data_IF_756713981099
#
_entry.id   IF_756713981099
#
_cell.length_a   1.000
_cell.length_b   1.000
_cell.length_c   1.000
_cell.angle_alpha   90.00
_cell.angle_beta   90.00
_cell.angle_gamma   90.00
#
_symmetry.space_group_name_H-M   'P 1'
#
loop_
_entity.id
_entity.type
_entity.pdbx_description
1 polymer ?
#
# COMPACT_ATOMS: atom_id res chain seq x y z
N UNK A 1 5.57 5.60 11.46
CA UNK A 1 4.36 6.23 11.74
C UNK A 1 3.97 6.67 10.39
N UNK A 2 2.93 6.03 10.38
CA UNK A 2 1.52 6.49 9.32
C UNK A 2 1.71 8.38 9.06
N UNK A 3 1.81 8.80 7.82
CA UNK A 3 2.13 10.25 7.63
C UNK A 3 0.42 10.85 7.70
N UNK A 4 0.14 9.92 7.10
CA UNK A 4 -1.75 10.06 6.97
C UNK A 4 -2.41 10.07 8.13
N UNK A 5 -2.65 9.27 9.21
CA UNK A 5 -3.20 8.75 10.21
C UNK A 5 -2.50 8.89 11.53
N UNK A 6 -3.22 9.62 12.36
CA UNK A 6 -2.53 8.68 13.81
C UNK A 6 -2.89 7.49 14.17
N UNK A 7 -2.16 6.98 15.49
CA UNK A 7 -1.94 5.79 15.58
C UNK A 7 -3.72 5.11 16.24
N UNK A 8 -3.54 3.83 15.78
CA UNK A 8 -5.04 2.83 16.10
C UNK A 8 -5.19 3.20 17.78
N UNK A 9 -6.74 3.93 18.03
CA UNK A 9 -7.22 3.65 19.60
C UNK A 9 -7.26 2.62 20.42
N UNK A 10 -6.42 2.67 21.27
CA UNK A 10 -6.41 1.80 22.68
C UNK A 10 -7.29 1.94 24.12
N UNK A 11 -7.48 3.34 23.93
CA UNK A 11 -7.89 3.13 25.45
C UNK A 11 -9.48 3.38 24.84
N UNK A 12 -10.60 2.68 25.97
CA UNK A 12 -12.32 2.54 25.69
C UNK A 12 -12.42 2.43 27.24
N UNK A 13 -13.43 3.01 27.45
CA UNK A 13 -14.21 2.23 28.98
C UNK A 13 -14.30 1.64 29.26
N UNK A 14 -15.12 0.20 28.12
CA UNK A 14 -15.45 -1.20 28.46
C UNK A 14 -15.05 -1.74 27.17
N UNK A 15 -14.24 -2.99 27.70
CA UNK A 15 -14.00 -3.97 26.50
C UNK A 15 -13.56 -5.61 27.15
N UNK A 16 -14.55 -6.15 26.72
CA UNK A 16 -14.00 -7.71 27.46
C UNK A 16 -13.64 -8.55 26.21
N UNK A 17 -13.78 -8.78 25.24
CA UNK A 17 -13.60 -9.35 24.15
C UNK A 17 -13.33 -8.32 23.37
N UNK A 18 -11.36 -8.35 22.64
CA UNK A 18 -11.22 -7.98 21.31
C UNK A 18 -11.13 -8.80 20.00
N UNK A 19 -11.54 -8.49 19.10
CA UNK A 19 -11.58 -9.25 17.64
C UNK A 19 -10.65 -8.77 17.26
N UNK A 20 -9.49 -8.92 16.63
CA UNK A 20 -8.11 -8.24 15.77
C UNK A 20 -7.74 -9.12 14.81
N UNK A 21 -6.80 -8.34 13.62
CA UNK A 21 -6.47 -8.57 12.14
C UNK A 21 -5.50 -9.50 12.83
N UNK A 22 -4.95 -10.16 11.06
CA UNK A 22 -3.90 -11.06 11.61
C UNK A 22 -2.88 -11.26 10.61
N UNK A 23 -2.85 -9.77 9.75
CA UNK A 23 -2.76 -10.10 8.15
C UNK A 23 -1.06 -9.95 7.97
N UNK A 24 -0.83 -9.28 9.18
CA UNK A 24 1.23 -9.86 9.46
C UNK A 24 1.36 -10.44 11.00
N UNK A 25 0.78 -11.60 10.77
CA UNK A 25 0.53 -12.35 12.26
C UNK A 25 2.07 -13.62 12.78
N UNK A 26 2.85 -13.61 11.61
CA UNK A 26 4.28 -14.30 11.79
C UNK A 26 5.28 -13.34 12.14
N UNK A 27 6.40 -13.62 12.95
CA UNK A 27 7.65 -13.01 13.65
C UNK A 27 8.66 -12.09 11.99
N UNK A 28 8.09 -13.59 11.34
CA UNK A 28 9.18 -12.76 10.02
C UNK A 28 7.42 -11.85 9.27
N UNK A 29 7.01 -11.56 9.86
CA UNK A 29 6.43 -10.60 9.14
C UNK A 29 6.46 -9.20 9.87
N UNK A 30 7.69 -8.94 10.81
CA UNK A 30 7.80 -7.61 11.36
C UNK A 30 8.57 -6.82 10.00
N UNK A 31 8.00 -5.35 10.03
CA UNK A 31 8.47 -4.60 9.00
C UNK A 31 9.29 -3.84 9.26
N UNK A 32 10.47 -3.54 8.18
CA UNK A 32 11.50 -2.34 8.42
C UNK A 32 10.82 -1.01 9.07
N UNK A 33 11.87 -0.67 9.17
CA UNK A 33 11.46 0.96 10.02
C UNK A 33 11.09 1.83 8.71
N UNK A 34 10.03 2.99 9.17
CA UNK A 34 9.82 3.85 8.10
C UNK A 34 10.42 4.24 7.01
N UNK A 35 12.01 4.83 7.60
CA UNK A 35 12.92 5.69 7.20
C UNK A 35 13.94 4.85 6.24
N UNK A 36 14.10 3.57 6.71
CA UNK A 36 14.48 2.46 5.55
C UNK A 36 13.48 2.02 4.27
N UNK A 37 12.45 1.66 4.80
CA UNK A 37 11.10 1.57 3.54
C UNK A 37 11.25 3.25 2.28
N UNK A 38 11.15 4.51 3.40
CA UNK A 38 11.20 5.22 2.27
C UNK A 38 12.76 5.59 1.83
N UNK A 39 13.55 5.56 2.72
CA UNK A 39 15.44 5.32 1.49
C UNK A 39 14.98 4.20 0.62
N UNK A 40 14.63 3.02 0.79
CA UNK A 40 14.63 1.80 -0.69
C UNK A 40 13.87 2.33 -1.37
N UNK A 41 12.79 3.00 -0.88
CA UNK A 41 11.77 3.48 -2.48
C UNK A 41 12.61 4.93 -3.25
N UNK A 42 12.96 5.68 -2.37
CA UNK A 42 13.83 6.84 -3.34
C UNK A 42 14.92 6.25 -3.58
N UNK A 43 15.65 4.95 -3.48
CA UNK A 43 16.88 4.75 -4.25
C UNK A 43 15.85 3.36 -5.56
N UNK A 44 14.76 3.18 -5.13
CA UNK A 44 14.32 2.37 -6.25
C UNK A 44 13.67 3.29 -7.29
N UNK A 45 13.35 4.21 -7.12
CA UNK A 45 13.02 5.28 -8.29
C UNK A 45 13.76 5.89 -8.37
N UNK A 46 14.91 6.53 -8.17
CA UNK A 46 15.77 7.44 -8.33
C UNK A 46 16.60 6.51 -9.37
N UNK A 47 17.05 5.24 -8.93
CA UNK A 47 17.74 4.31 -9.88
C UNK A 47 17.12 3.68 -11.39
N UNK A 48 15.79 4.20 -11.57
CA UNK A 48 14.84 3.43 -12.88
C UNK A 48 14.85 4.68 -13.45
N UNK A 49 15.18 6.03 -12.86
CA UNK A 49 14.94 7.65 -13.35
C UNK A 49 16.02 8.06 -13.98
N UNK A 50 17.18 7.57 -13.67
CA UNK A 50 18.58 7.73 -14.18
C UNK A 50 18.92 6.92 -15.31
N UNK A 51 18.52 5.65 -15.47
CA UNK A 51 18.53 5.03 -16.83
C UNK A 51 17.94 5.08 -17.71
N UNK A 52 16.91 6.27 -17.73
CA UNK A 52 15.65 6.72 -18.55
C UNK A 52 14.43 5.99 -18.54
N UNK A 53 14.68 5.01 -17.14
CA UNK A 53 12.81 4.06 -16.80
C UNK A 53 11.98 4.91 -16.79
N UNK A 54 10.58 4.04 -16.64
CA UNK A 54 9.38 4.58 -15.64
C UNK A 54 9.01 3.30 -14.82
N UNK A 55 8.52 4.04 -13.52
CA UNK A 55 8.33 3.59 -12.49
C UNK A 55 6.71 3.12 -11.96
N UNK A 56 6.27 2.01 -12.63
CA UNK A 56 5.27 1.58 -12.74
C UNK A 56 4.78 1.19 -10.82
N UNK A 57 3.82 1.90 -10.24
CA UNK A 57 3.09 1.77 -8.76
C UNK A 57 1.39 1.34 -9.07
N UNK A 58 1.51 -0.17 -8.92
CA UNK A 58 0.01 -0.67 -8.90
C UNK A 58 -0.77 -0.48 -7.86
N UNK A 59 -1.03 0.53 -6.94
CA UNK A 59 -1.90 1.03 -5.90
C UNK A 59 -3.32 1.57 -6.17
N UNK A 60 -4.38 1.04 -4.90
CA UNK A 60 -5.40 0.88 -4.23
C UNK A 60 -5.63 2.87 -4.36
N UNK A 61 -6.95 3.06 -5.16
CA UNK A 61 -7.14 4.55 -4.76
C UNK A 61 -7.47 5.26 -3.22
N UNK A 62 -7.33 4.46 -2.34
CA UNK A 62 -7.37 5.14 -1.03
C UNK A 62 -6.68 4.54 -0.22
N UNK A 63 -5.91 5.40 0.74
CA UNK A 63 -4.77 4.75 1.36
C UNK A 63 -4.10 4.49 1.20
N UNK A 64 -3.28 3.84 0.39
CA UNK A 64 -1.76 3.73 -0.23
C UNK A 64 -1.24 4.98 -0.80
N UNK A 65 -2.12 5.30 -2.01
CA UNK A 65 -1.98 6.24 -2.57
C UNK A 65 -1.53 7.54 -2.10
N UNK A 66 -2.40 8.41 -1.15
CA UNK A 66 -2.31 8.99 -0.70
C UNK A 66 -0.75 8.76 0.32
N UNK A 67 -0.37 7.90 0.73
CA UNK A 67 0.97 7.87 1.53
C UNK A 67 1.91 7.75 0.93
N UNK A 68 2.30 7.33 -0.01
CA UNK A 68 3.03 7.45 -1.67
C UNK A 68 3.21 8.55 -2.27
N UNK A 69 2.17 9.58 -2.72
CA UNK A 69 2.11 10.69 -2.43
C UNK A 69 3.13 11.54 -1.70
N UNK A 70 2.55 11.33 -0.54
CA UNK A 70 3.41 12.04 0.15
C UNK A 70 4.75 12.44 0.60
N UNK A 71 4.69 11.00 0.29
CA UNK A 71 6.86 10.55 0.13
C UNK A 71 7.32 11.43 -1.00
N UNK A 72 6.69 11.17 -2.07
CA UNK A 72 7.05 11.95 -2.81
C UNK A 72 7.34 13.03 -3.25
N UNK A 73 5.93 14.08 -2.30
CA UNK A 73 6.08 15.30 -2.64
C UNK A 73 7.33 15.71 -1.66
N UNK A 74 7.74 15.03 -0.60
CA UNK A 74 8.95 15.52 0.54
C UNK A 74 9.64 14.86 0.20
N UNK A 75 10.21 14.35 -0.32
CA UNK A 75 11.38 14.06 -1.04
C UNK A 75 11.93 14.84 -1.82
N UNK A 76 10.91 14.92 -3.12
CA UNK A 76 11.45 15.38 -4.23
C UNK A 76 11.16 17.25 -3.87
N UNK A 77 10.49 17.94 -2.65
CA UNK A 77 10.90 18.98 -2.25
C UNK A 77 12.33 19.18 -1.65
N UNK A 78 12.54 18.10 -0.58
CA UNK A 78 13.56 18.05 0.24
C UNK A 78 15.45 17.75 -0.84
N UNK A 79 14.78 17.45 -2.09
CA UNK A 79 16.02 17.24 -3.29
C UNK A 79 16.56 16.17 -3.13
N UNK A 80 16.16 14.78 -2.27
CA UNK A 80 16.65 13.32 -1.91
C UNK A 80 16.32 12.63 -2.94
N UNK A 81 14.93 12.79 -3.54
CA UNK A 81 14.40 12.69 -4.58
C UNK A 81 14.83 13.41 -5.93
N UNK A 82 14.88 12.57 -7.37
CA UNK A 82 14.92 13.49 -8.37
C UNK A 82 13.46 13.79 -8.75
N UNK A 83 13.38 14.98 -9.06
CA UNK A 83 11.91 15.32 -9.88
C UNK A 83 11.36 14.87 -11.30
N UNK A 84 10.52 14.16 -11.46
CA UNK A 84 9.89 13.42 -11.98
C UNK A 84 8.56 14.26 -12.52
N UNK A 85 7.58 14.03 -13.44
CA UNK A 85 6.61 14.10 -13.44
C UNK A 85 5.66 12.48 -12.57
N UNK A 86 5.06 12.95 -12.12
CA UNK A 86 3.81 12.15 -11.53
C UNK A 86 2.80 11.81 -12.00
N UNK A 87 2.40 10.76 -12.96
CA UNK A 87 1.13 10.45 -13.03
C UNK A 87 0.51 10.06 -12.48
N UNK A 88 -1.17 10.20 -11.90
CA UNK A 88 -2.46 9.26 -11.47
C UNK A 88 -3.52 9.15 -12.43
N UNK A 89 -3.73 7.75 -11.80
CA UNK A 89 -5.28 7.52 -12.59
C UNK A 89 -5.57 6.29 -11.77
N UNK A 90 -7.18 6.31 -12.08
CA UNK A 90 -8.02 5.53 -11.57
C UNK A 90 -8.58 5.65 -10.01
N UNK A 91 -9.47 7.04 -10.13
CA UNK A 91 -9.62 7.54 -8.27
C UNK A 91 -9.09 7.79 -7.67
N UNK A 92 -7.62 8.22 -8.02
CA UNK A 92 -6.83 8.45 -6.33
C UNK A 92 -6.70 9.73 -6.40
N UNK A 93 -6.97 10.69 -7.66
CA UNK A 93 -7.25 12.27 -6.88
C UNK A 93 -9.00 12.87 -6.70
N UNK A 94 -9.52 11.73 -6.97
CA UNK A 94 -10.83 11.97 -6.67
C UNK A 94 -10.97 11.19 -5.13
N UNK A 95 -10.12 10.51 -4.72
CA UNK A 95 -10.09 10.03 -3.49
C UNK A 95 -8.99 10.82 -2.68
N UNK A 96 -8.27 11.67 -3.01
CA UNK A 96 -7.41 12.64 -2.48
C UNK A 96 -8.14 14.01 -2.01
N UNK A 97 -9.11 14.55 -3.04
CA UNK A 97 -9.93 15.48 -2.49
C UNK A 97 -11.06 14.79 -1.65
N UNK A 98 -11.09 13.86 -1.57
CA UNK A 98 -12.37 13.52 -0.13
C UNK A 98 -11.66 13.59 1.11
N UNK A 99 -10.27 12.92 1.26
CA UNK A 99 -9.28 13.11 2.84
C UNK A 99 -9.24 15.03 2.46
N UNK A 100 -8.88 16.02 1.55
CA UNK A 100 -8.97 17.14 2.11
C UNK A 100 -10.35 17.96 2.29
N UNK A 101 -11.49 17.35 2.28
CA UNK A 101 -12.55 17.74 2.35
C UNK A 101 -13.03 17.05 3.98
N UNK A 102 -12.31 16.21 4.68
CA UNK A 102 -12.61 15.33 5.87
C UNK A 102 -10.90 15.81 7.06
N UNK A 103 -10.66 16.64 6.89
CA UNK A 103 -9.65 17.42 7.79
C UNK A 103 -8.78 16.53 8.76
N UNK A 104 -10.27 16.69 9.43
CA UNK A 104 -10.47 15.90 11.01
C UNK A 104 -10.19 14.79 11.37
N UNK A 105 -10.05 13.94 10.19
CA UNK A 105 -9.48 12.53 10.14
C UNK A 105 -8.58 12.33 9.61
N UNK A 106 -7.25 13.06 9.40
CA UNK A 106 -6.14 13.12 9.01
C UNK A 106 -5.20 13.52 10.44
N UNK A 107 -3.52 12.98 9.79
CA UNK A 107 -2.59 13.00 11.24
C UNK A 107 -3.11 14.71 11.57
N UNK A 108 -2.29 15.42 12.42
CA UNK A 108 -2.63 16.35 13.24
C UNK A 108 -1.72 17.44 12.21
N UNK A 109 -0.42 16.79 11.81
CA UNK A 109 0.36 17.80 10.83
C UNK A 109 0.12 17.65 9.77
N UNK A 110 -0.90 16.32 8.70
CA UNK A 110 -1.12 17.08 7.63
C UNK A 110 -2.54 17.74 7.39
N UNK A 111 -3.32 17.30 8.43
CA UNK A 111 -4.71 18.62 9.00
C UNK A 111 -4.11 19.87 8.97
N UNK A 112 -3.29 20.19 9.35
CA UNK A 112 -2.36 21.78 10.12
C UNK A 112 -1.96 22.08 8.47
N UNK A 113 -1.31 21.14 7.81
CA UNK A 113 -0.42 22.05 6.14
C UNK A 113 -2.32 22.08 5.38
N UNK A 114 -3.21 21.18 5.63
CA UNK A 114 -4.04 21.42 4.25
C UNK A 114 -4.92 22.30 4.79
N UNK A 115 -5.21 22.86 6.29
CA UNK A 115 -5.93 24.08 6.76
C UNK A 115 -5.47 25.17 6.58
N UNK A 116 -4.27 25.27 7.06
CA UNK A 116 -3.26 26.51 7.57
C UNK A 116 -1.94 27.23 6.89
N UNK A 117 -1.82 26.01 5.55
CA UNK A 117 -0.84 26.12 4.88
C UNK A 117 -1.19 26.24 3.34
N UNK A 118 -0.18 27.06 2.48
CA UNK A 118 -0.59 26.54 0.85
C UNK A 118 0.29 25.24 0.15
N UNK A 119 0.96 24.42 1.47
CA UNK A 119 1.74 23.08 1.21
C UNK A 119 1.03 22.04 1.28
N UNK A 120 0.18 21.53 0.99
CA UNK A 120 -0.96 20.48 0.65
C UNK A 120 0.05 19.55 -0.33
N UNK A 121 0.24 18.52 0.62
CA UNK A 121 0.79 17.32 -0.11
C UNK A 121 0.16 16.74 -1.60
N UNK A 122 -1.31 16.84 -1.67
CA UNK A 122 -1.90 16.04 -2.97
C UNK A 122 -2.33 16.84 -4.09
N UNK A 123 -2.06 18.39 -3.68
CA UNK A 123 -2.06 19.65 -4.63
C UNK A 123 -0.76 19.93 -5.41
N UNK A 124 0.52 19.06 -4.82
CA UNK A 124 1.63 19.28 -5.78
C UNK A 124 1.79 19.47 -7.08
N UNK A 125 2.94 20.68 -7.72
CA UNK A 125 3.07 20.84 -9.12
C UNK A 125 3.41 19.49 -9.89
N UNK A 126 3.87 18.52 -8.84
CA UNK A 126 4.56 16.78 -9.57
C UNK A 126 3.52 15.95 -9.75
N UNK A 127 2.20 16.33 -9.38
CA UNK A 127 1.04 15.45 -9.98
C UNK A 127 0.29 15.64 -11.21
N UNK A 128 0.12 14.92 -12.15
CA UNK A 128 -0.91 15.55 -12.95
C UNK A 128 -1.68 14.10 -12.96
N UNK A 129 -3.11 14.68 -12.89
CA UNK A 129 -3.98 13.13 -13.31
C UNK A 129 -4.94 12.83 -14.40
N UNK A 130 -4.59 12.19 -14.89
CA UNK A 130 -5.16 11.11 -15.58
C UNK A 130 -6.82 10.85 -16.01
N UNK A 131 -7.77 12.18 -16.68
CA UNK A 131 -8.73 12.01 -16.55
C UNK A 131 -9.67 10.98 -18.16
N UNK A 132 -8.74 11.00 -18.83
CA UNK A 132 -8.96 10.38 -20.13
C UNK A 132 -7.99 9.81 -20.50
N UNK A 133 -8.52 8.19 -21.19
CA UNK A 133 -7.45 7.19 -21.81
C UNK A 133 -6.51 8.00 -23.12
N UNK A 134 -6.73 9.33 -23.69
CA UNK A 134 -5.93 9.64 -25.02
C UNK A 134 -4.84 10.56 -23.89
N UNK A 135 -4.90 10.60 -22.63
CA UNK A 135 -3.75 11.67 -22.13
C UNK A 135 -3.16 10.73 -21.50
N UNK A 136 -3.64 9.43 -21.89
CA UNK A 136 -2.37 8.34 -21.13
C UNK A 136 -1.20 7.95 -22.60
N UNK A 137 -1.47 9.34 -23.83
CA UNK A 137 0.31 9.47 -24.55
C UNK A 137 1.46 9.97 -23.73
N UNK A 138 1.05 10.88 -22.62
CA UNK A 138 1.85 11.46 -21.95
C UNK A 138 2.75 10.58 -20.87
N UNK A 139 2.54 10.10 -20.32
CA UNK A 139 3.12 9.42 -19.41
C UNK A 139 4.16 7.67 -20.01
N UNK A 140 3.41 7.96 -21.82
CA UNK A 140 3.49 6.88 -22.37
C UNK A 140 4.85 6.74 -23.63
N UNK A 141 4.93 8.46 -23.67
CA UNK A 141 6.00 8.88 -24.34
C UNK A 141 7.67 8.05 -24.37
N UNK A 142 8.10 7.96 -25.30
CA UNK A 142 9.84 7.52 -25.63
C UNK A 142 10.44 8.76 -24.86
N UNK A 143 11.48 8.13 -24.31
CA UNK A 143 12.17 8.97 -23.35
C UNK A 143 11.93 10.09 -22.29
N UNK A 144 10.71 9.61 -21.99
CA UNK A 144 10.54 9.99 -21.11
C UNK A 144 10.36 9.93 -19.69
N UNK A 145 11.39 9.82 -18.60
CA UNK A 145 11.49 8.86 -17.58
C UNK A 145 10.19 9.90 -16.52
N UNK A 146 9.51 8.91 -15.35
CA UNK A 146 7.94 8.91 -15.17
C UNK A 146 7.87 8.55 -14.25
N UNK A 147 6.93 8.52 -13.19
CA UNK A 147 6.44 7.70 -11.77
C UNK A 147 4.85 7.67 -12.43
N UNK A 148 4.63 6.33 -12.67
CA UNK A 148 2.88 6.26 -12.65
C UNK A 148 2.21 5.57 -11.45
N UNK A 149 1.55 6.43 -10.61
CA UNK A 149 0.43 5.74 -10.05
C UNK A 149 -0.78 5.12 -10.43
N UNK A 150 -1.03 4.02 -10.46
CA UNK A 150 -2.48 3.65 -11.38
C UNK A 150 -3.31 2.00 -10.17
N UNK A 151 -4.35 2.42 -10.37
CA UNK A 151 -5.17 1.23 -9.95
C UNK A 151 -5.65 0.00 -10.93
N UNK A 152 -5.59 -1.28 -10.55
CA UNK A 152 -5.76 -1.26 -8.88
C UNK A 152 -4.35 -1.81 -8.49
N UNK A 153 -4.39 -1.95 -7.15
CA UNK A 153 -3.17 -2.23 -6.59
C UNK A 153 -2.91 -4.11 -6.50
N UNK A 154 -3.23 -4.54 -7.77
CA UNK A 154 -2.70 -6.11 -7.74
C UNK A 154 -2.89 -6.69 -8.99
N UNK A 155 -2.87 -5.76 -10.12
CA UNK A 155 -3.15 -5.90 -11.51
C UNK A 155 -4.24 -6.95 -11.40
N UNK A 156 -5.38 -6.74 -11.23
CA UNK A 156 -6.77 -7.46 -11.02
C UNK A 156 -7.37 -6.83 -12.14
N UNK A 157 -7.50 -5.65 -12.32
CA UNK A 157 -7.82 -4.43 -13.18
C UNK A 157 -7.76 -3.29 -13.03
N UNK A 158 -8.50 -2.48 -14.41
CA UNK A 158 -8.38 -0.94 -13.72
C UNK A 158 -7.42 -0.34 -14.94
N UNK A 159 -7.07 1.16 -14.80
CA UNK A 159 -5.88 1.84 -15.74
C UNK A 159 -4.38 1.31 -15.72
N UNK A 160 -4.05 0.56 -14.80
CA UNK A 160 -2.73 -0.34 -14.47
C UNK A 160 -2.54 -1.33 -15.32
N UNK A 161 -3.48 -1.78 -15.62
CA UNK A 161 -3.31 -2.92 -16.88
C UNK A 161 -2.98 -2.81 -18.01
N UNK A 162 -3.11 -1.62 -18.57
CA UNK A 162 -3.18 -0.79 -19.59
C UNK A 162 -1.23 0.03 -19.65
N UNK A 163 -1.26 0.34 -18.55
CA UNK A 163 0.49 0.66 -18.21
C UNK A 163 1.10 -0.29 -18.15
N UNK A 164 0.96 -1.53 -17.65
CA UNK A 164 1.65 -2.48 -17.23
C UNK A 164 2.24 -3.39 -18.41
N UNK A 165 1.15 -3.22 -19.68
CA UNK A 165 1.48 -4.37 -20.59
C UNK A 165 2.57 -3.59 -21.45
N UNK A 166 2.71 -1.93 -21.76
CA UNK A 166 3.37 -0.87 -22.08
C UNK A 166 4.66 -1.02 -21.49
N UNK A 167 4.40 -1.00 -20.31
CA UNK A 167 5.70 -0.81 -18.95
C UNK A 167 6.61 -1.97 -19.22
N UNK A 168 6.24 -2.94 -18.46
CA UNK A 168 6.26 -4.35 -18.47
C UNK A 168 7.66 -4.90 -19.30
N UNK A 169 7.42 -5.03 -20.98
CA UNK A 169 8.58 -5.55 -21.74
C UNK A 169 10.13 -4.89 -21.92
N UNK A 170 9.81 -3.64 -21.46
CA UNK A 170 10.98 -2.64 -21.20
C UNK A 170 11.69 -2.96 -20.07
N UNK A 171 13.29 -3.74 -20.54
CA UNK A 171 13.97 -3.81 -19.24
C UNK A 171 14.48 -2.28 -18.50
N UNK A 172 14.36 -0.98 -18.92
CA UNK A 172 14.63 -0.27 -18.06
C UNK A 172 13.87 0.50 -17.30
N UNK A 173 12.32 0.20 -17.71
CA UNK A 173 11.32 0.31 -17.02
C UNK A 173 11.81 -0.30 -15.62
N UNK A 174 10.41 0.28 -14.14
CA UNK A 174 10.72 -0.83 -13.07
C UNK A 174 8.94 -0.87 -12.85
N UNK A 175 8.32 -1.87 -12.43
CA UNK A 175 6.85 -1.91 -11.64
C UNK A 175 7.25 -2.07 -10.04
N UNK A 176 7.29 -1.72 -9.34
CA UNK A 176 7.39 -1.11 -7.93
C UNK A 176 6.16 -1.65 -6.65
N UNK A 177 5.99 -2.68 -6.29
CA UNK A 177 4.76 -3.02 -5.27
C UNK A 177 4.83 -2.90 -4.25
N UNK A 178 3.99 -2.09 -3.46
CA UNK A 178 3.63 -1.03 -2.51
C UNK A 178 2.32 -1.31 -1.19
N UNK A 179 2.14 -2.53 -1.94
CA UNK A 179 1.08 -3.21 -1.26
C UNK A 179 1.07 -4.60 -0.99
N UNK A 180 0.59 -5.33 0.01
CA UNK A 180 0.37 -6.97 -0.22
C UNK A 180 -0.20 -7.21 -1.39
N UNK A 181 0.06 -8.67 -1.76
CA UNK A 181 -0.40 -8.71 -2.81
C UNK A 181 -1.30 -10.44 -2.85
N UNK A 182 -2.16 -10.67 -2.49
CA UNK A 182 -3.01 -11.62 -2.52
C UNK A 182 -2.95 -12.86 -2.84
N UNK A 183 -2.68 -14.16 -2.82
CA UNK A 183 -2.45 -15.52 -3.53
C UNK A 183 -3.50 -15.69 -4.62
N UNK A 184 -2.98 -15.56 -5.61
CA UNK A 184 -3.93 -16.27 -7.07
C UNK A 184 -4.22 -14.81 -7.88
N UNK A 185 -3.49 -13.86 -7.35
CA UNK A 185 -4.16 -12.29 -8.46
C UNK A 185 -2.50 -12.61 -9.30
N UNK A 186 -2.98 -11.88 -10.35
CA UNK A 186 -1.91 -11.18 -11.55
C UNK A 186 -0.48 -10.64 -10.89
N UNK A 187 -0.70 -9.68 -9.94
CA UNK A 187 0.71 -9.24 -9.40
C UNK A 187 1.39 -9.84 -8.18
N UNK A 188 0.75 -10.93 -7.78
CA UNK A 188 0.96 -11.92 -7.03
C UNK A 188 2.03 -12.95 -7.49
N UNK A 189 1.44 -13.16 -9.35
CA UNK A 189 2.40 -13.93 -10.04
C UNK A 189 3.37 -13.05 -10.66
N UNK A 190 3.61 -12.32 -10.96
CA UNK A 190 4.57 -11.11 -11.41
C UNK A 190 5.42 -11.22 -10.19
N UNK A 191 5.26 -10.67 -9.08
CA UNK A 191 5.89 -10.84 -7.86
C UNK A 191 6.99 -12.53 -7.81
N UNK A 192 6.13 -12.71 -7.95
CA UNK A 192 6.78 -14.44 -7.75
C UNK A 192 7.80 -14.74 -9.24
N UNK A 193 7.67 -14.22 -10.14
CA UNK A 193 9.13 -14.14 -11.09
C UNK A 193 8.76 -14.56 -12.13
N UNK A 194 7.13 -14.86 -12.76
CA UNK A 194 6.38 -14.65 -13.74
C UNK A 194 7.14 -13.68 -14.97
N UNK A 195 7.48 -14.53 -15.98
CA UNK A 195 8.27 -13.98 -17.47
C UNK A 195 6.86 -13.43 -17.84
N UNK A 196 5.89 -14.25 -18.44
CA UNK A 196 4.80 -13.56 -19.03
C UNK A 196 3.53 -13.78 -18.35
N UNK A 197 2.52 -12.53 -18.37
CA UNK A 197 1.25 -12.70 -18.20
C UNK A 197 -0.07 -12.71 -19.31
N UNK A 198 -0.88 -13.29 -18.78
CA UNK A 198 -1.60 -13.42 -19.70
C UNK A 198 -2.95 -12.16 -19.37
N UNK A 199 -3.37 -11.48 -20.22
CA UNK A 199 -4.63 -10.28 -20.18
C UNK A 199 -5.35 -10.24 -21.12
N UNK A 200 -6.99 -9.55 -21.00
CA UNK A 200 -7.69 -9.07 -22.20
C UNK A 200 -6.87 -7.98 -22.80
N UNK A 201 -6.74 -8.23 -23.88
CA UNK A 201 -6.55 -7.58 -25.44
C UNK A 201 -7.86 -6.27 -25.38
N UNK A 202 -7.65 -5.75 -26.59
CA UNK A 202 -8.53 -4.66 -26.82
C UNK A 202 -9.41 -6.07 -28.08
N UNK A 203 -10.83 -5.97 -27.89
CA UNK A 203 -11.72 -6.75 -28.59
C UNK A 203 -11.89 -8.04 -27.50
N UNK A 204 -11.11 -8.26 -26.99
CA UNK A 204 -11.49 -9.65 -25.94
C UNK A 204 -10.62 -10.77 -26.39
N UNK A 205 -9.33 -10.30 -26.91
CA UNK A 205 -8.69 -11.37 -27.52
C UNK A 205 -7.58 -11.29 -25.97
N UNK A 206 -6.90 -12.98 -25.57
CA UNK A 206 -5.63 -13.03 -25.47
C UNK A 206 -4.92 -12.90 -25.63
N UNK A 207 -3.85 -11.59 -24.86
CA UNK A 207 -2.65 -10.85 -25.36
C UNK A 207 -1.38 -11.61 -24.01
N UNK A 208 -0.82 -11.82 -24.28
CA UNK A 208 0.46 -12.36 -23.67
C UNK A 208 1.52 -11.40 -23.40
N UNK A 209 1.89 -10.31 -22.03
CA UNK A 209 2.85 -9.71 -22.17
C UNK A 209 4.12 -10.08 -21.72
N UNK A 210 5.25 -10.21 -21.93
CA UNK A 210 6.49 -10.22 -21.57
C UNK A 210 6.81 -9.34 -20.35
N UNK A 211 7.61 -9.69 -18.98
CA UNK A 211 8.08 -8.87 -17.82
C UNK A 211 9.43 -8.83 -17.86
N UNK A 212 10.08 -8.18 -18.57
CA UNK A 212 11.18 -7.96 -18.60
C UNK A 212 11.97 -6.81 -17.79
N UNK A 213 10.97 -5.67 -17.50
CA UNK A 213 11.00 -4.86 -16.26
C UNK A 213 11.89 -5.49 -14.87
N UNK A 214 12.43 -4.35 -14.14
CA UNK A 214 12.53 -4.81 -12.74
C UNK A 214 11.00 -4.92 -11.96
N UNK A 215 11.19 -6.29 -11.12
CA UNK A 215 9.95 -6.11 -10.24
C UNK A 215 10.29 -6.22 -9.21
N UNK A 216 9.88 -5.37 -7.85
CA UNK A 216 10.60 -4.87 -6.57
C UNK A 216 9.52 -4.93 -6.06
N UNK A 217 9.38 -5.70 -4.73
CA UNK A 217 8.36 -5.58 -3.59
C UNK A 217 8.78 -4.44 -2.72
N UNK A 218 8.45 -3.39 -2.19
CA UNK A 218 8.58 -2.50 -0.54
C UNK A 218 7.75 -3.00 0.02
N UNK A 219 8.35 -3.76 1.50
CA UNK A 219 7.57 -4.09 2.60
C UNK A 219 7.49 -2.66 3.50
N UNK A 220 6.77 -2.57 4.34
CA UNK A 220 7.00 -1.29 5.06
C UNK A 220 5.74 0.06 4.93
N UNK A 221 5.19 -0.09 3.57
CA UNK A 221 4.28 1.14 3.07
C UNK A 221 2.62 -0.10 3.40
N UNK A 222 2.51 -0.78 4.49
CA UNK A 222 1.38 -1.42 4.55
C UNK A 222 0.56 -0.68 5.27
N UNK A 223 -0.98 -0.79 5.32
CA UNK A 223 -1.89 -0.33 5.99
C UNK A 223 -2.54 -1.09 7.25
N UNK A 224 -1.60 -2.29 7.69
CA UNK A 224 -1.87 -2.84 8.43
C UNK A 224 -0.33 -2.97 9.65
N UNK A 225 -1.33 -3.47 10.78
CA UNK A 225 0.22 -3.44 11.83
C UNK A 225 0.95 -4.42 11.60
N UNK A 226 2.23 -4.39 11.89
CA UNK A 226 3.32 -5.34 12.09
C UNK A 226 2.90 -6.91 13.00
N UNK A 227 4.04 -7.29 13.24
CA UNK A 227 3.69 -8.38 14.49
C UNK A 227 3.92 -7.92 15.69
N UNK A 228 4.68 -7.23 15.54
CA UNK A 228 5.42 -6.35 17.02
C UNK A 228 4.00 -5.16 17.13
N UNK A 229 4.01 -4.74 16.74
CA UNK A 229 2.73 -3.90 16.31
C UNK A 229 1.28 -3.98 17.43
N UNK A 230 1.03 -5.42 16.14
CA UNK A 230 -0.30 -6.20 16.64
C UNK A 230 -0.14 -6.48 17.99
N UNK A 231 0.69 -7.11 18.66
CA UNK A 231 1.62 -7.66 19.99
C UNK A 231 1.05 -6.70 21.13
N UNK A 232 1.71 -5.22 20.57
CA UNK A 232 1.79 -4.13 21.27
C UNK A 232 -0.06 -3.43 21.65
N UNK A 233 -0.59 -3.66 20.42
CA UNK A 233 -1.55 -3.08 21.17
C UNK A 233 -2.82 -4.01 21.60
N UNK A 234 -2.30 -5.28 21.34
CA UNK A 234 -3.04 -6.03 22.47
C UNK A 234 -2.64 -5.94 24.27
N UNK A 235 -1.52 -5.63 24.25
CA UNK A 235 -0.84 -5.18 25.68
C UNK A 235 -1.40 -3.93 25.81
N UNK A 236 -1.37 -2.85 25.09
CA UNK A 236 -1.93 -1.44 25.53
C UNK A 236 -3.04 -1.32 25.70
N UNK A 237 -4.21 -2.09 25.05
CA UNK A 237 -5.33 -2.13 25.30
C UNK A 237 -5.71 -1.61 26.69
N UNK A 238 -6.60 -0.56 26.80
CA UNK A 238 -7.20 -0.57 27.73
C UNK A 238 -8.78 -0.60 27.90
N UNK A 239 -9.33 -1.26 28.62
CA UNK A 239 -9.32 -1.71 30.26
C UNK A 239 -8.66 -3.03 29.44
N UNK A 240 -8.53 -4.05 30.93
CA UNK A 240 -8.02 -5.48 30.99
C UNK A 240 -8.90 -6.34 29.70
N UNK A 241 -8.40 -7.14 28.95
CA UNK A 241 -9.13 -8.13 28.37
C UNK A 241 -9.74 -9.07 28.89
N UNK A 242 -10.66 -9.89 28.86
CA UNK A 242 -11.21 -10.98 29.32
C UNK A 242 -10.48 -12.16 27.95
N UNK A 243 -10.65 -12.09 26.71
CA UNK A 243 -10.96 -12.35 25.43
C UNK A 243 -10.17 -12.00 24.31
N UNK A 244 -8.96 -12.30 23.09
CA UNK A 244 -8.70 -11.79 21.74
C UNK A 244 -10.04 -13.28 20.78
N UNK A 245 -10.24 -12.87 19.90
CA UNK A 245 -10.85 -13.09 18.68
C UNK A 245 -9.36 -12.66 17.54
N UNK A 246 -8.55 -13.86 16.73
CA UNK A 246 -7.84 -13.21 15.66
C UNK A 246 -8.95 -13.47 14.74
N UNK A 247 -8.33 -12.74 13.44
CA UNK A 247 -9.36 -12.89 12.12
C UNK A 247 -8.49 -12.63 11.48
N UNK A 248 -8.81 -12.34 9.58
CA UNK A 248 -8.20 -11.61 9.05
C UNK A 248 -6.91 -11.61 8.76
N UNK A 249 -6.39 -12.78 8.39
CA UNK A 249 -5.21 -13.34 7.59
C UNK A 249 -5.03 -14.65 7.44
N UNK A 250 -3.93 -15.17 6.93
CA UNK A 250 -3.38 -16.99 7.16
C UNK A 250 -4.23 -17.52 7.96
N UNK A 251 -4.42 -18.70 7.25
CA UNK A 251 -4.57 -19.69 8.97
C UNK A 251 -3.55 -19.84 9.72
N UNK A 252 -1.98 -19.90 9.31
CA UNK A 252 -0.92 -19.91 9.61
C UNK A 252 -0.84 -18.62 10.65
N UNK A 253 -0.85 -17.71 10.38
CA UNK A 253 -0.76 -16.13 10.82
C UNK A 253 -1.31 -16.34 11.90
N UNK A 254 -3.00 -16.37 11.65
CA UNK A 254 -3.87 -16.56 12.72
C UNK A 254 -3.48 -17.26 13.98
N UNK A 255 -3.55 -18.43 13.57
CA UNK A 255 -3.04 -19.52 14.42
C UNK A 255 -1.91 -19.12 15.39
N UNK A 256 -0.71 -18.66 14.68
CA UNK A 256 0.66 -18.50 15.60
C UNK A 256 0.05 -17.31 16.28
N UNK A 257 -0.76 -16.27 16.14
CA UNK A 257 -0.82 -14.53 16.63
C UNK A 257 -1.43 -15.27 18.04
N UNK A 258 -3.04 -15.85 17.95
CA UNK A 258 -3.68 -16.20 18.83
C UNK A 258 -3.06 -16.94 19.78
N UNK A 259 -2.14 -17.81 19.15
CA UNK A 259 -0.71 -18.85 20.45
C UNK A 259 -0.20 -18.00 21.31
N UNK A 260 0.60 -16.53 20.38
CA UNK A 260 1.11 -15.83 21.38
C UNK A 260 1.10 -15.30 22.59
N UNK A 261 -0.30 -14.18 22.06
CA UNK A 261 -1.38 -14.06 22.85
C UNK A 261 -1.14 -14.47 24.09
N UNK A 262 -2.12 -15.66 24.07
CA UNK A 262 -2.69 -16.72 25.04
C UNK A 262 -1.47 -17.00 25.88
N UNK A 263 0.12 -16.97 25.21
CA UNK A 263 1.04 -17.48 26.07
C UNK A 263 1.41 -16.28 26.71
N UNK A 264 1.69 -15.21 25.78
CA UNK A 264 2.31 -13.83 26.58
C UNK A 264 1.75 -13.17 27.70
N UNK A 265 0.42 -12.90 27.04
CA UNK A 265 -0.41 -12.17 27.95
C UNK A 265 -1.36 -13.07 29.06
N UNK A 266 -1.34 -14.18 29.15
CA UNK A 266 -2.05 -15.48 29.45
C UNK A 266 -3.22 -15.33 29.71
N UNK A 267 -4.21 -14.74 28.50
CA UNK A 267 -5.02 -14.35 27.82
C UNK A 267 -5.87 -15.41 27.41
N UNK A 268 -7.24 -15.49 27.23
CA UNK A 268 -8.04 -16.26 26.06
C UNK A 268 -8.08 -15.81 25.07
N UNK A 269 -7.35 -16.82 24.07
CA UNK A 269 -7.56 -16.26 22.97
C UNK A 269 -7.90 -17.11 21.02
N UNK A 270 -7.78 -17.27 20.58
CA UNK A 270 -8.62 -18.17 19.86
C UNK A 270 -8.90 -17.55 17.97
N UNK A 271 -8.72 -18.59 17.32
CA UNK A 271 -8.83 -17.84 16.23
C UNK A 271 -10.01 -18.92 15.24
N UNK A 272 -11.16 -18.15 15.26
CA UNK A 272 -12.58 -18.60 14.86
C UNK A 272 -12.22 -19.04 13.40
N UNK A 273 -13.12 -20.15 13.19
CA UNK A 273 -13.22 -21.04 11.71
C UNK A 273 -14.30 -20.43 11.47
N UNK A 274 -14.33 -20.09 9.73
CA UNK A 274 -15.64 -19.79 8.98
C UNK A 274 -16.60 -20.43 9.71
N UNK A 275 -18.11 -20.00 9.46
CA UNK A 275 -19.34 -20.54 10.69
C UNK A 275 -19.18 -21.08 11.58
N UNK A 276 -18.33 -20.99 12.88
CA UNK A 276 -18.13 -20.90 13.76
C UNK A 276 -18.83 -20.09 15.26
N UNK A 277 -19.70 -20.41 15.35
CA UNK A 277 -20.19 -19.55 16.40
C UNK A 277 -19.18 -19.00 18.15
N UNK A 278 -19.16 -18.08 18.64
CA UNK A 278 -18.82 -17.89 19.89
C UNK A 278 -19.61 -17.47 20.50
N UNK A 279 -20.03 -18.03 21.96
CA UNK A 279 -20.93 -17.68 22.61
C UNK A 279 -19.62 -16.17 23.70
N UNK A 280 -20.28 -15.45 23.53
CA UNK A 280 -19.38 -14.59 24.56
C UNK A 280 -19.90 -14.19 25.95
N UNK A 281 -21.16 -14.50 26.41
CA UNK A 281 -21.62 -14.11 27.55
C UNK A 281 -22.84 -15.15 27.03
#
# INVERSE_FOLDING_TARGET
KSILFEAASWNFPRVETLLIESTYGLKEDIQPSRQEVESAFINAVNNTLADGGKVLIPIPAVGRAQEIMMVIDHYMKSGEMVEAPVFTEGMISEASAIHESYPEYLARELKQKILETDDNPFDSEYFTNIEHADSREEPMRENSPCIILATSGMLEGGPVLEYFKNIAPDKKNKVLFVSYQVNGTMGRRVLDGSKQCSMLGKEGKVEVVSVNCGVEKLDGFSGHSDYNQLMSFVQRLRPKLRRVLVNHGERSKSENLAMNIRRTYKLAAHYPQIQEAIKLF
#
